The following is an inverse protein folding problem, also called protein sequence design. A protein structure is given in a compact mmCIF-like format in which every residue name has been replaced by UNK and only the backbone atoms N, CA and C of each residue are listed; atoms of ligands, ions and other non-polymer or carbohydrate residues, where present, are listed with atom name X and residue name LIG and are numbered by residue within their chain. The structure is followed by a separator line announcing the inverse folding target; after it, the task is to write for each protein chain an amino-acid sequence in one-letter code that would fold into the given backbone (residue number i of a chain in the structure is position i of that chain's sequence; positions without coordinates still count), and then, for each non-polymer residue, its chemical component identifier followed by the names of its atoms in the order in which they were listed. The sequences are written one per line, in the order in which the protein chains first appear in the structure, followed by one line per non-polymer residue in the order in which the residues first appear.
data_IF_266192328732
#
_entry.id   IF_266192328732
#
_cell.length_a   1.000
_cell.length_b   1.000
_cell.length_c   1.000
_cell.angle_alpha   90.00
_cell.angle_beta   90.00
_cell.angle_gamma   90.00
#
_symmetry.space_group_name_H-M   'P 1'
#
loop_
_entity.id
_entity.type
_entity.pdbx_description
1 polymer ?
#
# COMPACT_ATOMS: atom_id res chain seq x y z
N UNK A 1 -22.54 -1.16 -5.82
CA UNK A 1 -21.14 -0.42 -5.70
C UNK A 1 -21.16 -0.57 -3.86
N UNK A 2 -20.11 -1.07 -3.69
CA UNK A 2 -19.97 -1.42 -2.41
C UNK A 2 -19.10 0.04 -2.01
N UNK A 3 -20.19 0.79 -1.20
CA UNK A 3 -18.76 1.76 -0.94
C UNK A 3 -18.31 1.40 0.79
N UNK A 4 -17.24 2.23 0.52
CA UNK A 4 -15.55 1.73 1.88
C UNK A 4 -16.39 2.70 2.48
N UNK A 5 -16.36 1.79 4.06
CA UNK A 5 -17.17 2.97 5.15
C UNK A 5 -15.80 3.57 5.60
N UNK A 6 -15.69 4.49 6.67
CA UNK A 6 -14.86 5.66 6.80
C UNK A 6 -13.90 4.46 7.88
N UNK A 7 -14.35 3.44 8.40
CA UNK A 7 -13.11 2.93 8.84
C UNK A 7 -12.37 1.99 8.15
N UNK A 8 -12.69 1.35 7.05
CA UNK A 8 -12.11 0.57 5.96
C UNK A 8 -10.66 1.65 5.37
N UNK A 9 -11.41 2.77 5.05
CA UNK A 9 -10.69 3.87 4.72
C UNK A 9 -9.40 4.08 5.19
N UNK A 10 -9.59 4.15 6.83
CA UNK A 10 -8.64 4.33 8.08
C UNK A 10 -7.66 3.07 8.18
N UNK A 11 -8.18 2.32 8.41
CA UNK A 11 -7.49 0.59 7.90
C UNK A 11 -6.45 0.77 6.64
N UNK A 12 -7.11 1.31 5.39
CA UNK A 12 -6.06 1.51 4.13
C UNK A 12 -5.04 2.18 4.74
N UNK A 13 -5.46 3.57 5.36
CA UNK A 13 -4.38 4.52 5.47
C UNK A 13 -3.71 4.29 6.27
N UNK A 14 -3.74 3.00 7.33
CA UNK A 14 -2.85 2.26 8.74
C UNK A 14 -1.82 1.25 7.74
N UNK A 15 -2.46 1.00 6.52
CA UNK A 15 -1.83 -0.25 6.05
C UNK A 15 -0.70 0.45 5.00
N UNK A 16 -1.29 1.98 4.34
CA UNK A 16 0.08 2.83 3.34
C UNK A 16 1.29 3.04 4.39
N UNK A 17 1.20 3.98 5.87
CA UNK A 17 1.43 4.39 6.55
C UNK A 17 2.62 3.61 7.09
N UNK A 18 2.08 1.87 7.59
CA UNK A 18 3.12 0.78 8.10
C UNK A 18 4.19 0.45 6.71
N UNK A 19 3.14 0.55 5.47
CA UNK A 19 4.51 -0.14 4.02
C UNK A 19 5.28 1.30 3.67
N UNK A 20 5.32 1.85 4.17
CA UNK A 20 6.23 3.54 3.97
C UNK A 20 6.73 2.89 5.28
N UNK A 21 6.73 3.09 6.45
CA UNK A 21 7.48 3.06 7.42
C UNK A 21 8.72 1.55 7.62
N UNK A 22 7.95 0.55 6.76
CA UNK A 22 8.80 -0.32 6.58
C UNK A 22 9.84 -0.45 5.73
N UNK A 23 10.16 0.36 4.83
CA UNK A 23 10.83 1.03 3.62
C UNK A 23 12.09 1.60 4.20
N UNK A 24 13.40 0.82 3.16
CA UNK A 24 14.47 1.73 4.04
C UNK A 24 14.38 2.87 2.60
N UNK A 25 15.40 4.26 3.52
CA UNK A 25 14.86 5.59 3.42
C UNK A 25 15.23 5.96 2.17
N UNK A 26 16.23 5.53 1.28
CA UNK A 26 16.49 5.27 -0.21
C UNK A 26 15.62 4.49 -1.19
N UNK A 27 14.57 3.71 -0.51
CA UNK A 27 13.77 3.37 -1.58
C UNK A 27 12.05 4.05 -1.32
N UNK A 28 12.09 5.17 -0.52
CA UNK A 28 11.06 6.33 0.20
C UNK A 28 11.04 7.23 -1.14
N UNK A 29 10.90 7.00 -2.44
CA UNK A 29 10.75 7.87 -3.98
C UNK A 29 9.24 7.63 -3.69
N UNK A 30 8.80 9.07 -4.72
CA UNK A 30 7.42 9.33 -4.98
C UNK A 30 7.01 8.14 -5.55
N UNK A 31 7.21 7.46 -7.04
CA UNK A 31 7.22 6.40 -7.11
C UNK A 31 6.92 4.96 -6.76
N UNK A 32 7.61 5.03 -5.98
CA UNK A 32 7.03 3.92 -4.95
C UNK A 32 6.16 4.08 -4.19
N UNK A 33 5.68 5.45 -3.06
CA UNK A 33 4.56 5.87 -2.71
C UNK A 33 3.48 5.75 -3.41
N UNK A 34 3.26 6.06 -4.75
CA UNK A 34 2.28 6.03 -5.64
C UNK A 34 1.92 4.85 -6.00
N UNK A 35 3.25 3.81 -6.32
CA UNK A 35 2.96 2.25 -6.31
C UNK A 35 1.80 1.46 -5.46
N UNK A 36 2.41 2.19 -3.90
CA UNK A 36 2.20 1.09 -2.72
C UNK A 36 0.87 1.83 -2.75
N UNK A 37 0.02 2.83 -2.99
CA UNK A 37 -1.41 3.60 -3.02
C UNK A 37 -2.30 2.81 -3.34
N UNK A 38 -1.84 2.55 -5.28
CA UNK A 38 -2.14 2.01 -5.94
C UNK A 38 -2.23 0.56 -5.88
N UNK A 39 -1.38 -0.60 -5.57
CA UNK A 39 -1.53 -1.65 -5.10
C UNK A 39 -2.65 -1.94 -3.88
N UNK A 40 -2.51 -1.20 -2.96
CA UNK A 40 -3.56 -0.85 -2.10
C UNK A 40 -4.93 -0.92 -2.47
N UNK A 41 -5.22 -0.02 -3.30
CA UNK A 41 -6.63 0.56 -3.96
C UNK A 41 -7.09 -0.27 -4.79
N UNK A 42 -6.24 -1.30 -5.84
CA UNK A 42 -6.37 -2.09 -6.79
C UNK A 42 -6.74 -3.53 -5.27
N UNK A 43 -6.05 -3.52 -4.59
CA UNK A 43 -6.69 -5.05 -4.12
C UNK A 43 -7.77 -4.70 -3.17
N UNK A 44 -8.21 -3.47 -3.02
CA UNK A 44 -9.77 -3.06 -2.59
C UNK A 44 -10.90 -3.34 -3.12
N UNK A 45 -10.43 -3.29 -4.65
CA UNK A 45 -11.07 -2.69 -5.37
C UNK A 45 -11.89 -4.55 -5.61
N UNK A 46 -10.82 -5.52 -5.67
CA UNK A 46 -11.38 -6.80 -5.64
C UNK A 46 -12.28 -7.22 -4.78
N UNK A 47 -12.95 -6.43 -3.23
CA UNK A 47 -13.72 -6.37 -2.26
C UNK A 47 -12.67 -7.43 -1.14
N UNK A 48 -11.33 -6.90 -0.96
CA UNK A 48 -10.31 -7.64 -0.16
C UNK A 48 -10.67 -6.57 0.65
N UNK A 49 -10.63 -6.89 2.00
CA UNK A 49 -10.61 -6.02 3.58
C UNK A 49 -9.82 -6.34 4.12
N UNK A 50 -8.58 -7.71 4.47
CA UNK A 50 -7.91 -8.42 5.50
C UNK A 50 -6.55 -7.41 5.04
N UNK A 51 -6.74 -6.42 6.64
CA UNK A 51 -5.37 -5.90 6.64
C UNK A 51 -3.76 -6.71 6.22
N UNK A 52 -3.81 -7.98 6.54
CA UNK A 52 -2.75 -8.45 5.93
C UNK A 52 -2.34 -8.42 4.58
N UNK A 53 -3.38 -8.98 4.06
CA UNK A 53 -3.28 -9.18 2.37
C UNK A 53 -3.04 -7.71 1.60
N UNK A 54 -3.85 -6.44 2.60
CA UNK A 54 -3.94 -5.63 1.83
C UNK A 54 -2.16 -5.05 1.73
N UNK A 55 -1.32 -5.42 2.72
CA UNK A 55 0.14 -5.11 3.25
C UNK A 55 0.84 -5.55 2.68
N UNK A 56 0.77 -7.36 2.48
CA UNK A 56 1.27 -7.83 1.31
C UNK A 56 1.62 -7.72 -0.20
N UNK A 57 0.25 -6.95 -0.37
CA UNK A 57 0.31 -6.71 -1.44
C UNK A 57 0.70 -4.79 -2.05
N UNK A 58 -0.05 -4.14 -0.78
CA UNK A 58 0.99 -2.57 -0.94
C UNK A 58 2.39 -2.83 -1.46
N UNK A 59 3.16 -3.54 -0.66
CA UNK A 59 4.66 -3.94 -1.54
C UNK A 59 5.19 -4.33 -2.74
N UNK A 60 3.86 -5.28 -3.27
CA UNK A 60 3.98 -5.86 -4.63
C UNK A 60 5.29 -4.65 -5.43
N UNK A 61 6.07 -5.26 -6.19
CA UNK A 61 6.82 -4.29 -7.30
C UNK A 61 7.30 -3.09 -6.52
N UNK A 62 7.22 -2.69 -5.21
CA UNK A 62 7.63 -1.87 -4.99
C UNK A 62 9.56 -1.70 -5.40
N UNK A 63 10.42 -0.59 -6.19
CA UNK A 63 11.54 -1.00 -6.40
C UNK A 63 12.66 -1.02 -5.63
N UNK A 64 13.90 -1.64 -5.16
CA UNK A 64 14.59 -1.65 -4.36
C UNK A 64 15.05 -0.35 -4.77
N UNK A 65 16.48 -0.40 -3.99
CA UNK A 65 17.21 0.39 -4.09
C UNK A 65 18.26 0.28 -5.76
N UNK A 66 18.24 1.64 -6.52
CA UNK A 66 18.63 1.33 -7.57
C UNK A 66 20.52 1.36 -7.43
N UNK A 67 21.61 0.34 -7.51
CA UNK A 67 22.34 0.72 -7.24
C UNK A 67 22.34 1.06 -9.04
N UNK A 68 23.33 2.29 -8.54
CA UNK A 68 24.30 3.09 -9.72
C UNK A 68 25.69 2.20 -9.10
#
# INVERSE_FOLDING_TARGET
MNNYSPEELASFRKVFEEAITSLLPMTLTISNRLQIAQNILSCAATGERDESELRVTALANVKGPQQI
#
